data_IF_620783603018
#
_entry.id   IF_620783603018
#
_cell.length_a   1.000
_cell.length_b   1.000
_cell.length_c   1.000
_cell.angle_alpha   90.00
_cell.angle_beta   90.00
_cell.angle_gamma   90.00
#
_symmetry.space_group_name_H-M   'P 1'
#
loop_
_entity.id
_entity.type
_entity.pdbx_description
1 polymer ?
#
# COMPACT_ATOMS: atom_id res chain seq x y z
N UNK A 1 -1.86 9.13 -23.36
CA UNK A 1 -1.10 9.07 -21.84
C UNK A 1 -1.84 8.22 -21.00
N UNK A 2 -3.37 8.79 -20.73
CA UNK A 2 -4.14 8.60 -19.69
C UNK A 2 -4.48 6.74 -19.81
N UNK A 3 -4.83 6.06 -21.09
CA UNK A 3 -5.28 4.86 -21.95
C UNK A 3 -3.88 4.04 -20.84
N UNK A 4 -2.59 4.70 -21.14
CA UNK A 4 -1.40 3.45 -20.62
C UNK A 4 -1.37 3.51 -19.17
N UNK A 5 -1.78 4.27 -18.22
CA UNK A 5 -2.19 4.54 -17.00
C UNK A 5 -3.19 3.84 -16.62
N UNK A 6 -4.17 4.36 -17.15
CA UNK A 6 -5.79 3.58 -16.55
C UNK A 6 -5.19 1.51 -17.06
N UNK A 7 -4.99 1.32 -18.12
CA UNK A 7 -5.00 0.34 -18.26
C UNK A 7 -3.85 -0.84 -17.36
N UNK A 8 -2.98 -0.26 -16.65
CA UNK A 8 -1.93 -0.09 -15.53
C UNK A 8 -2.63 -0.55 -14.53
N UNK A 9 -2.94 0.23 -14.15
CA UNK A 9 -3.19 0.31 -12.85
C UNK A 9 -4.94 0.14 -12.35
N UNK A 10 -5.61 0.49 -13.13
CA UNK A 10 -6.81 0.30 -13.38
C UNK A 10 -7.53 -1.38 -13.60
N UNK A 11 -7.16 -1.53 -14.79
CA UNK A 11 -7.37 -2.75 -15.42
C UNK A 11 -6.43 -4.12 -15.67
N UNK A 12 -5.31 -3.61 -14.39
CA UNK A 12 -4.29 -4.84 -13.98
C UNK A 12 -3.55 -4.85 -15.64
N UNK A 13 -3.45 -4.22 -16.46
CA UNK A 13 -2.69 -4.41 -17.98
C UNK A 13 -1.21 -4.44 -17.39
N UNK A 14 -0.16 -5.24 -17.54
CA UNK A 14 1.42 -5.05 -17.78
C UNK A 14 1.20 -4.67 -18.65
N UNK A 15 2.68 -3.36 -19.14
CA UNK A 15 2.83 -3.01 -20.63
C UNK A 15 3.44 -4.04 -21.45
N UNK A 16 3.82 -5.17 -20.84
CA UNK A 16 4.03 -5.97 -22.00
C UNK A 16 2.96 -6.46 -22.34
N UNK A 17 2.09 -6.82 -22.07
CA UNK A 17 0.42 -7.01 -22.66
C UNK A 17 -0.53 -5.63 -23.41
N UNK A 18 0.12 -4.41 -23.06
CA UNK A 18 -0.04 -2.95 -23.85
C UNK A 18 0.79 -3.06 -25.00
N UNK A 19 1.96 -3.65 -25.00
CA UNK A 19 3.03 -3.40 -26.27
C UNK A 19 2.00 -4.58 -27.54
N UNK A 20 1.60 -5.49 -26.57
CA UNK A 20 0.94 -6.53 -28.08
C UNK A 20 -0.28 -6.13 -28.15
N UNK A 21 -1.07 -4.92 -27.58
CA UNK A 21 -2.24 -4.67 -28.38
C UNK A 21 -2.47 -3.20 -29.05
N UNK A 22 -1.05 -2.56 -28.80
CA UNK A 22 -0.66 -1.36 -29.67
C UNK A 22 0.06 -1.93 -31.09
N UNK A 23 0.67 -3.07 -31.01
CA UNK A 23 0.79 -3.90 -32.36
C UNK A 23 0.16 -4.22 -32.85
N UNK A 24 -0.91 -4.25 -32.77
CA UNK A 24 -2.38 -5.15 -33.71
C UNK A 24 -2.45 -3.47 -34.67
N UNK A 25 -2.05 -2.19 -33.76
CA UNK A 25 -2.60 -1.63 -34.49
C UNK A 25 -1.37 -0.58 -35.46
N UNK A 26 -0.30 -1.34 -35.16
CA UNK A 26 0.90 -1.24 -36.20
C UNK A 26 1.47 0.29 -34.96
N UNK A 27 1.36 0.37 -34.14
CA UNK A 27 1.84 1.56 -33.00
C UNK A 27 2.79 0.64 -32.32
N UNK A 28 4.00 1.08 -32.26
CA UNK A 28 5.04 0.98 -31.35
C UNK A 28 5.95 1.86 -30.45
N UNK A 29 5.23 1.48 -29.09
CA UNK A 29 5.70 2.85 -28.06
C UNK A 29 6.72 2.28 -27.25
N UNK A 30 7.58 2.51 -27.41
CA UNK A 30 9.31 1.78 -26.60
C UNK A 30 8.84 1.81 -25.30
N UNK A 31 9.46 0.78 -24.57
CA UNK A 31 8.91 0.43 -23.29
C UNK A 31 9.79 1.69 -22.28
N UNK A 32 10.62 1.85 -22.39
CA UNK A 32 11.13 3.48 -21.88
C UNK A 32 10.18 4.05 -21.68
N UNK A 33 9.29 4.76 -22.53
CA UNK A 33 8.86 5.79 -22.99
C UNK A 33 7.41 5.97 -21.98
N UNK A 34 6.46 4.48 -22.25
CA UNK A 34 5.65 4.35 -21.02
C UNK A 34 5.61 4.49 -19.59
N UNK A 35 7.36 3.83 -19.67
CA UNK A 35 7.86 4.05 -18.25
C UNK A 35 7.91 5.60 -17.85
N UNK A 36 8.92 6.06 -18.80
CA UNK A 36 8.99 7.45 -18.31
C UNK A 36 7.29 8.73 -18.12
N UNK A 37 6.27 7.91 -18.78
CA UNK A 37 5.26 8.88 -18.74
C UNK A 37 4.53 8.18 -17.13
N UNK A 38 4.78 7.29 -16.77
CA UNK A 38 4.17 7.10 -15.45
C UNK A 38 4.96 7.53 -14.31
N UNK A 39 6.21 7.82 -14.59
CA UNK A 39 6.66 8.51 -13.88
C UNK A 39 6.62 10.18 -13.54
N UNK A 40 6.88 10.89 -14.97
CA UNK A 40 5.69 12.11 -14.75
C UNK A 40 4.70 12.20 -14.32
N UNK A 41 3.75 11.76 -14.22
CA UNK A 41 2.39 11.54 -13.01
C UNK A 41 2.91 11.24 -11.84
N UNK A 42 3.57 9.95 -11.80
CA UNK A 42 4.16 10.22 -10.12
C UNK A 42 4.98 11.49 -9.75
N UNK A 43 5.49 12.06 -10.34
CA UNK A 43 6.58 13.22 -9.79
C UNK A 43 5.64 14.52 -9.71
N UNK A 44 4.24 14.30 -10.52
CA UNK A 44 2.89 15.66 -10.45
C UNK A 44 2.14 15.17 -9.62
N UNK A 45 1.86 14.08 -9.43
CA UNK A 45 0.85 13.70 -7.60
C UNK A 45 1.74 13.51 -6.61
N UNK A 46 2.78 13.37 -6.28
CA UNK A 46 3.33 12.65 -5.14
C UNK A 46 3.40 13.61 -4.20
N UNK A 47 3.03 15.01 -4.40
CA UNK A 47 2.45 15.97 -3.50
C UNK A 47 1.22 15.90 -2.90
N UNK A 48 0.59 15.13 -3.42
CA UNK A 48 -1.08 14.37 -2.64
C UNK A 48 -0.44 13.63 -1.96
N UNK A 49 0.81 12.72 -1.24
CA UNK A 49 0.92 11.61 -0.56
C UNK A 49 1.12 12.33 0.91
N UNK A 50 1.95 13.17 1.40
CA UNK A 50 1.57 13.93 2.62
C UNK A 50 0.63 15.05 3.47
N UNK A 51 -0.63 15.51 1.94
CA UNK A 51 -1.98 15.51 2.22
C UNK A 51 -2.69 14.93 2.68
N UNK A 52 -2.90 13.51 1.65
CA UNK A 52 -3.81 12.39 1.76
C UNK A 52 -3.14 11.86 3.48
N UNK A 53 -2.03 11.58 3.84
CA UNK A 53 -1.26 10.67 5.00
C UNK A 53 -2.13 11.88 6.06
N UNK A 54 -2.00 13.57 6.12
CA UNK A 54 -2.61 14.14 7.22
C UNK A 54 -4.20 14.09 7.00
N UNK A 55 -5.03 14.37 6.02
CA UNK A 55 -6.07 13.82 6.31
C UNK A 55 -6.58 12.93 6.63
N UNK A 56 -6.19 11.42 6.29
CA UNK A 56 -6.25 9.73 7.08
C UNK A 56 -6.14 10.19 8.68
N UNK A 57 -4.72 10.73 8.97
CA UNK A 57 -4.93 11.37 10.55
C UNK A 57 -5.67 12.12 11.08
N UNK A 58 -6.36 12.55 10.70
CA UNK A 58 -7.63 13.75 11.45
C UNK A 58 -8.77 12.57 12.00
N UNK A 59 -8.77 11.42 11.22
CA UNK A 59 -10.20 10.87 12.46
C UNK A 59 -9.35 9.71 13.45
N UNK A 60 -10.38 10.10 14.90
CA UNK A 60 -10.20 9.47 15.98
C UNK A 60 -9.81 7.83 15.28
N UNK A 61 -10.60 7.23 14.73
CA UNK A 61 -10.40 5.95 14.46
C UNK A 61 -9.76 5.70 12.77
N UNK A 62 -8.63 4.82 12.92
CA UNK A 62 -7.84 4.35 12.10
C UNK A 62 -7.77 2.64 11.81
N UNK A 63 -7.85 2.58 10.63
CA UNK A 63 -7.49 1.17 10.55
C UNK A 63 -6.15 0.70 9.61
N UNK A 64 -5.25 -0.41 9.86
CA UNK A 64 -4.20 -0.45 9.18
C UNK A 64 -4.01 -2.15 9.24
N UNK A 65 -2.78 -2.08 8.01
CA UNK A 65 -2.86 -3.67 7.75
C UNK A 65 -1.34 -3.43 6.82
N UNK A 66 -0.42 -4.48 6.48
CA UNK A 66 0.73 -4.41 5.55
C UNK A 66 0.69 -5.70 4.45
N UNK A 67 0.58 -5.59 3.36
CA UNK A 67 0.09 -6.83 1.94
C UNK A 67 1.97 -6.88 1.97
N UNK A 68 2.32 -8.40 1.90
CA UNK A 68 3.46 -8.29 1.09
C UNK A 68 3.42 -8.06 -0.33
N UNK A 69 4.09 -7.56 -1.10
CA UNK A 69 4.78 -7.32 -2.41
C UNK A 69 6.31 -8.03 -2.93
N UNK A 70 6.00 -9.17 -3.96
CA UNK A 70 7.48 -9.58 -4.42
C UNK A 70 8.00 -8.38 -5.40
N UNK A 71 9.13 -7.69 -4.64
CA UNK A 71 9.92 -6.54 -5.59
C UNK A 71 11.16 -7.11 -5.99
N UNK A 72 10.93 -6.85 -7.49
CA UNK A 72 12.32 -7.26 -8.41
C UNK A 72 13.48 -6.26 -7.85
N UNK A 73 14.62 -7.02 -7.48
CA UNK A 73 15.72 -6.34 -7.28
C UNK A 73 17.00 -6.20 -8.19
N UNK A 74 16.60 -5.64 -9.71
CA UNK A 74 17.20 -6.03 -10.65
C UNK A 74 18.78 -5.15 -10.45
N UNK A 75 18.85 -4.60 -9.51
CA UNK A 75 20.28 -3.79 -9.32
C UNK A 75 21.34 -4.47 -8.47
N UNK A 76 20.87 -5.10 -7.22
CA UNK A 76 21.71 -5.86 -6.37
C UNK A 76 21.57 -7.21 -6.67
N UNK A 77 20.62 -7.18 -6.94
CA UNK A 77 20.12 -9.36 -7.12
C UNK A 77 19.16 -9.87 -8.16
N UNK A 78 20.18 -9.48 -9.62
CA UNK A 78 18.99 -9.92 -10.89
C UNK A 78 18.45 -11.29 -10.47
N UNK A 79 17.56 -11.37 -11.14
CA UNK A 79 16.42 -12.51 -11.42
C UNK A 79 15.85 -12.94 -9.95
N UNK A 80 16.17 -12.12 -8.92
CA UNK A 80 15.65 -12.24 -7.02
C UNK A 80 14.72 -11.36 -6.84
N UNK A 81 13.70 -11.54 -5.80
CA UNK A 81 12.71 -11.20 -5.57
C UNK A 81 13.08 -10.49 -4.34
N UNK A 82 12.59 -9.42 -3.91
CA UNK A 82 12.76 -8.93 -2.44
C UNK A 82 11.35 -8.73 -1.75
N UNK A 83 11.32 -9.46 -0.32
CA UNK A 83 9.78 -8.93 -0.01
C UNK A 83 9.72 -7.76 0.68
N UNK A 84 9.32 -6.77 -0.28
CA UNK A 84 8.69 -5.64 0.41
C UNK A 84 7.53 -5.53 0.93
N UNK A 85 7.14 -4.34 1.67
CA UNK A 85 5.15 -4.00 2.05
C UNK A 85 4.79 -2.86 1.53
N UNK A 86 3.56 -3.41 1.27
CA UNK A 86 2.62 -2.08 1.12
C UNK A 86 1.60 -1.78 2.13
N UNK A 87 2.06 -1.17 2.99
CA UNK A 87 0.94 -0.96 4.10
C UNK A 87 -0.42 0.18 3.65
N UNK A 88 -1.28 -0.10 4.39
CA UNK A 88 -2.80 0.73 4.17
C UNK A 88 -2.98 1.03 5.30
N UNK A 89 -3.75 2.65 5.19
CA UNK A 89 -4.09 3.29 6.32
C UNK A 89 -5.48 3.38 5.70
N UNK A 90 -6.71 3.26 6.44
CA UNK A 90 -8.00 3.47 6.03
C UNK A 90 -8.76 4.40 7.38
N UNK A 91 -9.28 5.36 6.68
CA UNK A 91 -9.69 6.31 7.79
C UNK A 91 -11.30 5.61 8.20
N UNK A 92 -11.72 5.61 9.53
CA UNK A 92 -12.48 5.74 10.11
C UNK A 92 -13.43 6.21 10.36
N UNK A 93 -14.84 5.40 11.31
CA UNK A 93 -15.81 7.08 11.33
C UNK A 93 -16.55 7.19 10.23
N UNK A 94 -17.57 8.30 10.04
CA UNK A 94 -18.38 8.85 9.55
C UNK A 94 -17.97 9.87 7.90
N UNK A 95 -16.75 10.44 8.24
CA UNK A 95 -16.40 11.03 7.51
C UNK A 95 -16.25 10.46 5.92
N UNK A 96 -15.64 10.99 4.86
CA UNK A 96 -15.54 10.87 3.34
C UNK A 96 -14.53 9.28 3.72
N UNK A 97 -15.09 8.65 2.74
CA UNK A 97 -13.95 7.20 2.93
C UNK A 97 -12.44 7.67 2.42
N UNK A 98 -11.53 7.01 3.24
CA UNK A 98 -10.06 8.10 2.81
C UNK A 98 -9.04 6.84 2.77
N UNK A 99 -8.61 6.24 2.02
CA UNK A 99 -7.52 5.30 1.88
C UNK A 99 -6.07 5.91 1.67
N UNK A 100 -4.87 5.57 2.21
CA UNK A 100 -3.46 6.17 2.43
C UNK A 100 -2.59 4.73 1.96
N UNK A 101 -2.00 4.70 1.01
CA UNK A 101 -0.69 3.56 0.98
C UNK A 101 0.46 3.66 1.16
N UNK A 102 1.30 3.58 1.91
CA UNK A 102 3.03 3.38 2.31
C UNK A 102 4.03 2.54 1.25
N UNK A 103 4.41 2.79 0.96
CA UNK A 103 5.49 1.51 0.36
C UNK A 103 6.92 1.33 0.96
N UNK A 104 6.79 0.51 1.41
CA UNK A 104 8.49 -0.27 2.10
C UNK A 104 9.28 -0.91 1.54
N UNK A 105 10.50 -0.63 0.92
CA UNK A 105 11.57 -2.42 0.98
C UNK A 105 11.72 -3.57 1.79
N UNK A 106 10.92 -3.40 2.95
CA UNK A 106 11.31 -4.01 4.53
C UNK A 106 9.92 -4.17 5.43
N UNK A 107 9.60 -4.90 6.07
CA UNK A 107 8.72 -5.14 7.50
C UNK A 107 9.15 -4.75 8.50
N UNK A 108 9.82 -3.31 9.26
CA UNK A 108 10.01 -2.83 10.27
C UNK A 108 9.14 -2.71 11.07
N UNK A 109 8.83 -2.22 12.58
CA UNK A 109 8.39 -1.22 12.87
C UNK A 109 8.54 -0.23 12.93
N UNK A 110 9.66 0.26 12.53
CA UNK A 110 10.33 2.43 12.26
C UNK A 110 8.64 2.47 11.08
N UNK A 111 8.28 1.59 10.38
CA UNK A 111 7.46 2.42 9.34
C UNK A 111 6.30 2.54 9.34
N UNK A 112 5.06 1.49 10.49
CA UNK A 112 4.10 2.80 10.84
C UNK A 112 4.32 3.54 12.00
N UNK A 113 5.43 3.39 12.90
CA UNK A 113 5.70 4.32 14.04
C UNK A 113 5.65 5.72 13.69
N UNK A 114 6.62 5.67 12.57
CA UNK A 114 7.23 6.86 11.83
C UNK A 114 5.78 7.79 11.50
N UNK A 115 4.83 6.66 10.33
CA UNK A 115 3.71 6.92 10.03
C UNK A 115 2.16 7.43 10.56
N UNK A 116 2.55 6.75 11.86
CA UNK A 116 1.26 7.08 12.71
C UNK A 116 1.81 8.15 14.21
N UNK A 117 2.78 8.75 13.16
CA UNK A 117 3.49 9.56 14.62
C UNK A 117 2.89 10.93 14.94
N UNK A 118 2.58 11.25 15.96
CA UNK A 118 1.63 12.36 16.60
C UNK A 118 0.32 11.73 16.68
N UNK A 119 0.10 10.78 16.20
CA UNK A 119 -1.79 10.12 16.26
C UNK A 119 -2.42 10.22 17.84
N UNK A 120 -3.53 10.09 17.72
CA UNK A 120 -4.16 10.13 18.43
C UNK A 120 -5.66 9.71 18.66
N UNK A 121 -5.73 8.33 19.21
CA UNK A 121 -7.45 7.95 19.08
C UNK A 121 -7.39 5.95 18.94
N UNK A 122 -8.12 5.03 17.88
CA UNK A 122 -8.27 4.32 17.84
C UNK A 122 -7.50 3.53 16.63
N UNK A 123 -6.59 3.00 16.47
CA UNK A 123 -6.17 1.93 15.69
C UNK A 123 -6.30 0.32 15.52
N UNK A 124 -7.09 0.00 14.78
CA UNK A 124 -7.75 -1.15 14.41
C UNK A 124 -6.30 -1.72 13.40
N UNK A 125 -5.90 -2.61 14.45
CA UNK A 125 -4.55 -3.19 13.93
C UNK A 125 -4.45 -5.05 13.50
N UNK A 126 -3.90 -5.51 12.87
CA UNK A 126 -3.33 -7.13 13.34
C UNK A 126 -2.87 -7.15 14.39
N UNK A 127 -2.07 -8.22 15.13
CA UNK A 127 -1.36 -8.24 15.97
C UNK A 127 -0.24 -8.55 15.39
N UNK A 128 0.44 -7.63 14.50
CA UNK A 128 1.49 -7.29 14.40
C UNK A 128 2.74 -6.89 15.56
N UNK A 129 3.71 -7.77 16.03
CA UNK A 129 4.36 -7.08 17.14
C UNK A 129 4.89 -5.46 16.59
N UNK A 130 5.29 -5.20 15.54
CA UNK A 130 5.62 -3.53 15.10
C UNK A 130 4.72 -2.39 15.18
N UNK A 131 3.65 -3.21 15.99
CA UNK A 131 2.77 -2.11 16.70
C UNK A 131 3.18 -1.70 18.05
N UNK A 132 3.63 -3.24 18.70
CA UNK A 132 3.60 -2.69 20.12
C UNK A 132 4.53 -1.48 20.98
N UNK A 133 5.41 -0.92 20.27
CA UNK A 133 6.07 0.49 20.78
C UNK A 133 4.78 1.66 20.64
N UNK A 134 3.58 1.29 19.46
CA UNK A 134 2.63 2.59 19.07
C UNK A 134 1.68 2.47 20.59
N UNK A 135 1.58 0.96 20.63
CA UNK A 135 -0.05 1.14 22.22
C UNK A 135 0.10 1.41 23.36
N UNK A 136 1.82 1.36 23.26
CA UNK A 136 2.73 1.91 24.64
C UNK A 136 2.28 3.23 25.21
N UNK A 137 1.70 4.39 24.00
CA UNK A 137 1.38 5.69 24.10
C UNK A 137 -0.14 5.70 24.92
N UNK A 138 -0.35 6.61 25.61
CA UNK A 138 -1.17 6.79 26.46
C UNK A 138 -2.55 7.36 25.62
N UNK A 139 -2.25 8.18 24.50
CA UNK A 139 -3.30 8.24 23.31
C UNK A 139 -3.45 7.81 22.44
N UNK A 140 -3.17 6.42 22.09
CA UNK A 140 -3.62 5.57 21.43
C UNK A 140 -4.62 4.43 22.05
N UNK A 141 -5.01 3.59 21.35
CA UNK A 141 -6.35 2.93 21.75
C UNK A 141 -5.99 1.94 20.83
N UNK A 142 -5.13 0.91 21.96
CA UNK A 142 -5.51 -0.75 20.49
C UNK A 142 -6.70 -1.31 20.29
N UNK A 143 -7.09 -1.94 18.69
CA UNK A 143 -8.02 -2.28 18.71
C UNK A 143 -7.48 -3.51 17.75
N UNK A 144 -7.89 -4.93 18.40
CA UNK A 144 -7.57 -5.94 17.89
C UNK A 144 -8.69 -6.27 16.37
N UNK A 145 -7.76 -6.28 15.50
CA UNK A 145 -8.79 -7.08 13.96
C UNK A 145 -9.07 -8.22 14.22
N UNK A 146 -10.89 -8.15 14.33
CA UNK A 146 -11.64 -9.10 14.30
C UNK A 146 -11.62 -10.36 12.73
N UNK A 147 -11.13 -9.20 11.61
CA UNK A 147 -11.40 -9.88 10.40
C UNK A 147 -9.72 -10.50 10.40
N UNK A 148 -8.99 -10.34 10.74
CA UNK A 148 -7.81 -10.99 11.09
C UNK A 148 -7.97 -12.12 12.03
N UNK A 149 -8.51 -12.08 13.12
CA UNK A 149 -9.00 -13.08 13.82
C UNK A 149 -9.82 -13.90 13.68
N UNK A 150 -10.88 -13.95 12.78
CA UNK A 150 -11.51 -14.65 12.25
C UNK A 150 -10.71 -16.15 10.89
N UNK A 151 -10.12 -15.24 10.13
CA UNK A 151 -9.17 -16.03 9.16
C UNK A 151 -8.32 -16.96 9.78
N UNK A 152 -7.63 -16.51 10.91
CA UNK A 152 -7.19 -17.62 11.77
C UNK A 152 -7.64 -19.26 12.14
N UNK A 153 -8.72 -18.74 12.78
CA UNK A 153 -9.72 -19.77 12.98
C UNK A 153 -10.28 -20.51 11.79
N UNK A 154 -10.27 -19.76 10.34
CA UNK A 154 -11.32 -20.31 9.62
C UNK A 154 -10.04 -21.71 9.14
N UNK A 155 -9.15 -20.98 9.12
CA UNK A 155 -7.32 -21.86 8.93
C UNK A 155 -7.59 -23.13 9.71
N UNK A 156 -7.59 -22.76 10.91
CA UNK A 156 -7.83 -23.92 11.52
C UNK A 156 -8.74 -25.18 11.92
N UNK A 157 -9.46 -24.81 11.16
CA UNK A 157 -11.02 -25.61 11.23
C UNK A 157 -10.71 -26.12 9.55
N UNK A 158 -10.33 -26.12 8.64
CA UNK A 158 -9.72 -26.60 7.03
C UNK A 158 -8.63 -27.62 7.39
N UNK A 159 -8.08 -27.02 8.11
CA UNK A 159 -6.49 -28.11 8.92
C UNK A 159 -6.90 -29.73 9.55
N UNK A 160 -8.35 -29.76 9.85
CA UNK A 160 -8.93 -30.82 10.78
C UNK A 160 -9.41 -31.79 9.32
#
# INVERSE_FOLDING_TARGET
MSHVIVSKFADHLPHCRQDTIFQREKVDIPRGTQSGWLMQIHESIKILHPILRQAVLESGILFTDDTPVALQDHRNNPGKFKKARMWVYVRGGTGPPLTVYDFSMDRVKKRPLDFLDNYRGYVHADTYGGYDELFKKDEIIEVGCWAHARWKFDELEMAQ
#
